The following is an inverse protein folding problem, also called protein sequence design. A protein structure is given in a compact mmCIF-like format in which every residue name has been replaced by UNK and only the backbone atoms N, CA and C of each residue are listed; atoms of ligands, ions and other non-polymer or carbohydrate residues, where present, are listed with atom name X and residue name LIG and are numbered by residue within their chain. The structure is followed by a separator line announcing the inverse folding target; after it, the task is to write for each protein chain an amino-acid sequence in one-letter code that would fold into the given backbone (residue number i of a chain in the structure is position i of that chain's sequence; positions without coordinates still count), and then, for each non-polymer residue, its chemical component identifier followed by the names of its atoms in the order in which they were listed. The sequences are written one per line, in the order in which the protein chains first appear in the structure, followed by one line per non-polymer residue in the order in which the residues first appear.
data_IF_695522010130
#
_entry.id   IF_695522010130
#
_cell.length_a   1.000
_cell.length_b   1.000
_cell.length_c   1.000
_cell.angle_alpha   90.00
_cell.angle_beta   90.00
_cell.angle_gamma   90.00
#
_symmetry.space_group_name_H-M   'P 1'
#
loop_
_entity.id
_entity.type
_entity.pdbx_description
1 polymer ?
#
# COMPACT_ATOMS: atom_id res chain seq x y z
N UNK A 1 1.99 30.42 5.26
CA UNK A 1 1.12 29.25 4.25
C UNK A 1 1.01 29.72 3.08
N UNK A 2 1.88 29.55 2.22
CA UNK A 2 1.80 29.93 0.56
C UNK A 2 0.27 29.68 -0.11
N UNK A 3 -0.14 30.00 -1.29
CA UNK A 3 -1.08 30.10 -2.05
C UNK A 3 -1.04 28.66 -2.62
N UNK A 4 0.39 28.02 -2.80
CA UNK A 4 0.56 27.14 -3.81
C UNK A 4 0.54 25.63 -2.22
N UNK A 5 0.65 26.04 -1.38
CA UNK A 5 0.48 24.71 -0.08
C UNK A 5 -1.23 24.84 -0.35
N UNK A 6 -2.11 25.53 -0.32
CA UNK A 6 -3.13 25.36 -0.02
C UNK A 6 -4.18 24.79 -1.01
N UNK A 7 -3.94 24.86 -2.15
CA UNK A 7 -4.15 24.28 -3.71
C UNK A 7 -3.71 22.95 -3.55
N UNK A 8 -2.38 22.33 -3.12
CA UNK A 8 -2.00 20.63 -3.32
C UNK A 8 -3.08 20.63 -1.99
N UNK A 9 -3.26 20.93 -0.69
CA UNK A 9 -3.94 20.54 0.62
C UNK A 9 -5.55 20.08 -0.07
N UNK A 10 -6.20 21.05 -0.53
CA UNK A 10 -7.67 20.89 -1.12
C UNK A 10 -7.66 19.86 -2.75
N UNK A 11 -6.44 19.48 -3.32
CA UNK A 11 -6.13 18.52 -4.01
C UNK A 11 -6.45 16.97 -3.59
N UNK A 12 -5.61 16.87 -2.37
CA UNK A 12 -5.23 15.46 -2.01
C UNK A 12 -5.88 15.28 -0.90
N UNK A 13 -7.29 16.36 -0.65
CA UNK A 13 -8.44 16.14 0.37
C UNK A 13 -9.54 15.36 -0.68
N UNK A 14 -9.55 15.99 -1.90
CA UNK A 14 -10.15 15.66 -2.99
C UNK A 14 -10.38 14.12 -3.48
N UNK A 15 -8.83 14.03 -3.70
CA UNK A 15 -7.97 12.43 -4.58
C UNK A 15 -8.72 11.30 -3.11
N UNK A 16 -8.83 11.63 -1.63
CA UNK A 16 -9.10 10.72 -0.26
C UNK A 16 -10.29 10.62 -0.75
N UNK A 17 -11.48 11.78 -0.99
CA UNK A 17 -12.50 11.44 -0.85
C UNK A 17 -13.29 10.74 -2.11
N UNK A 18 -12.49 10.89 -3.03
CA UNK A 18 -12.97 10.23 -4.45
C UNK A 18 -12.34 8.55 -3.99
N UNK A 19 -11.27 8.24 -3.39
CA UNK A 19 -10.71 7.17 -3.35
C UNK A 19 -11.39 6.26 -2.31
N UNK A 20 -11.79 6.62 -1.44
CA UNK A 20 -12.62 6.37 -0.33
C UNK A 20 -14.17 6.00 -0.92
N UNK A 21 -14.30 6.35 -1.80
CA UNK A 21 -15.56 5.84 -2.26
C UNK A 21 -15.98 4.41 -3.64
N UNK A 22 -14.48 4.48 -3.81
CA UNK A 22 -13.98 3.40 -4.97
C UNK A 22 -14.35 1.72 -4.25
N UNK A 23 -15.65 1.48 -5.05
CA UNK A 23 -16.06 0.00 -4.68
C UNK A 23 -15.87 -1.46 -5.82
N UNK A 24 -15.59 -0.86 -6.81
CA UNK A 24 -14.83 -1.78 -8.10
C UNK A 24 -13.76 -1.12 -8.57
N UNK A 25 -13.18 -2.39 -9.08
CA UNK A 25 -12.27 -2.49 -9.97
C UNK A 25 -12.53 -1.51 -11.30
N UNK A 26 -13.55 -1.36 -11.48
CA UNK A 26 -13.32 -0.71 -12.83
C UNK A 26 -13.53 1.00 -12.86
N UNK A 27 -14.04 1.49 -11.69
CA UNK A 27 -13.33 2.74 -11.04
C UNK A 27 -12.68 2.90 -10.40
N UNK A 28 -11.88 2.55 -10.05
CA UNK A 28 -10.29 2.36 -9.36
C UNK A 28 -9.42 2.63 -10.82
N UNK A 29 -9.82 1.60 -11.45
CA UNK A 29 -9.01 1.73 -13.21
C UNK A 29 -9.06 3.46 -13.53
N UNK A 30 -10.55 3.80 -13.91
CA UNK A 30 -10.96 4.89 -14.41
C UNK A 30 -9.88 6.05 -13.73
N UNK A 31 -10.14 6.43 -12.34
CA UNK A 31 -9.50 7.21 -11.56
C UNK A 31 -7.63 7.00 -11.99
N UNK A 32 -6.98 5.92 -11.75
CA UNK A 32 -5.51 6.16 -12.08
C UNK A 32 -5.49 6.17 -13.48
N UNK A 33 -6.23 5.58 -14.56
CA UNK A 33 -5.75 6.24 -15.85
C UNK A 33 -6.24 7.91 -15.79
N UNK A 34 -6.56 9.11 -14.92
CA UNK A 34 -6.23 10.21 -15.09
C UNK A 34 -4.78 10.53 -14.41
N UNK A 35 -4.53 9.83 -13.39
CA UNK A 35 -3.39 10.19 -12.20
C UNK A 35 -1.61 9.98 -13.46
N UNK A 36 -1.86 8.66 -14.00
CA UNK A 36 -0.62 8.03 -14.89
C UNK A 36 -0.81 7.82 -16.17
N UNK A 37 0.49 7.86 -17.20
CA UNK A 37 0.19 7.35 -18.38
C UNK A 37 -0.27 5.60 -18.45
N UNK A 38 -1.08 5.40 -18.64
CA UNK A 38 -0.81 3.15 -18.81
C UNK A 38 -0.25 2.68 -19.77
N UNK A 39 1.01 2.20 -19.12
CA UNK A 39 1.95 1.52 -19.98
C UNK A 39 1.97 -0.34 -20.18
N UNK A 40 2.50 -0.27 -21.22
CA UNK A 40 2.40 -2.00 -21.19
C UNK A 40 2.13 -2.84 -19.80
N UNK A 41 3.81 -1.57 -19.59
CA UNK A 41 4.08 -2.56 -17.75
C UNK A 41 3.24 -2.56 -16.66
N UNK A 42 2.23 -0.92 -16.79
CA UNK A 42 1.09 -0.98 -15.84
C UNK A 42 0.15 -2.02 -15.89
N UNK A 43 -0.47 -2.37 -17.24
CA UNK A 43 -1.24 -3.40 -17.69
C UNK A 43 -1.04 -4.49 -17.32
N UNK A 44 0.22 -4.90 -17.46
CA UNK A 44 0.39 -6.21 -16.91
C UNK A 44 0.67 -6.35 -15.78
N UNK A 45 1.08 -5.60 -14.77
CA UNK A 45 0.67 -5.37 -13.21
C UNK A 45 -0.55 -5.48 -12.34
N UNK A 46 -1.40 -4.30 -13.33
CA UNK A 46 -3.05 -4.82 -13.04
C UNK A 46 -4.08 -6.02 -13.58
N UNK A 47 -3.30 -6.54 -14.26
CA UNK A 47 -3.85 -7.76 -14.67
C UNK A 47 -2.75 -8.83 -14.47
N UNK A 48 -1.95 -9.18 -13.66
CA UNK A 48 -1.31 -10.04 -12.69
C UNK A 48 -1.96 -10.25 -11.21
N UNK A 49 -2.42 -8.85 -11.13
CA UNK A 49 -2.82 -8.24 -9.28
C UNK A 49 -4.55 -9.37 -9.78
N UNK A 50 -5.25 -8.84 -10.47
CA UNK A 50 -6.53 -9.19 -10.72
C UNK A 50 -6.52 -10.77 -11.06
N UNK A 51 -5.63 -11.08 -11.54
CA UNK A 51 -5.56 -12.88 -11.38
C UNK A 51 -5.06 -13.25 -10.05
N UNK A 52 -4.51 -12.93 -9.68
CA UNK A 52 -3.66 -13.05 -8.33
C UNK A 52 -4.91 -13.39 -7.27
N UNK A 53 -5.39 -12.30 -7.51
CA UNK A 53 -6.48 -11.89 -6.19
C UNK A 53 -8.04 -12.47 -6.61
N UNK A 54 -7.87 -12.89 -7.79
CA UNK A 54 -9.27 -13.68 -7.84
C UNK A 54 -9.87 -14.40 -6.63
N UNK A 55 -11.59 -13.68 -6.89
CA UNK A 55 -11.98 -14.74 -5.67
C UNK A 55 -11.31 -14.29 -4.14
N UNK A 56 -10.77 -13.26 -4.24
CA UNK A 56 -10.75 -12.39 -2.44
C UNK A 56 -11.38 -11.29 -2.60
N UNK A 57 -11.71 -10.97 -1.25
CA UNK A 57 -12.89 -10.25 -1.19
C UNK A 57 -12.42 -9.43 0.42
N UNK A 58 -12.15 -8.38 0.34
CA UNK A 58 -12.11 -7.22 1.49
C UNK A 58 -13.27 -7.17 2.78
N UNK A 59 -13.16 -7.05 3.89
CA UNK A 59 -13.96 -6.67 4.71
C UNK A 59 -15.05 -5.91 4.42
N UNK A 60 -15.27 -5.63 3.72
CA UNK A 60 -16.52 -4.35 3.42
C UNK A 60 -17.06 -4.46 2.35
N UNK A 61 -16.38 -5.76 1.92
CA UNK A 61 -17.74 -6.64 0.45
C UNK A 61 -16.75 -6.83 -0.77
N UNK A 62 -16.29 -5.56 -0.77
CA UNK A 62 -15.31 -5.44 -2.75
C UNK A 62 -14.76 -5.97 -2.92
N UNK A 63 -14.53 -6.44 -4.28
CA UNK A 63 -13.10 -7.67 -4.38
C UNK A 63 -11.71 -6.94 -4.39
N UNK A 64 -10.94 -8.06 -3.81
CA UNK A 64 -9.67 -7.26 -2.79
C UNK A 64 -8.81 -6.18 -3.68
N UNK A 65 -8.98 -6.76 -5.17
CA UNK A 65 -8.06 -6.09 -6.28
C UNK A 65 -8.47 -4.25 -6.29
N UNK A 66 -9.49 -3.93 -5.52
CA UNK A 66 -9.65 -2.41 -5.26
C UNK A 66 -8.89 -1.80 -4.53
N UNK A 67 -8.30 -2.08 -3.48
CA UNK A 67 -6.96 -2.04 -2.57
C UNK A 67 -6.14 -1.48 -3.63
N UNK A 68 -5.14 -2.57 -4.08
CA UNK A 68 -4.09 -2.35 -5.16
C UNK A 68 -4.46 -1.37 -5.56
N UNK A 69 -5.16 -1.10 -6.35
CA UNK A 69 -5.73 0.11 -7.67
C UNK A 69 -5.83 1.44 -6.68
N UNK A 70 -6.15 1.32 -5.89
CA UNK A 70 -6.33 2.60 -5.07
C UNK A 70 -4.88 2.94 -4.37
N UNK A 71 -4.40 2.16 -3.84
CA UNK A 71 -2.76 2.36 -3.14
C UNK A 71 -2.06 2.87 -4.26
N UNK A 72 -1.93 2.44 -6.01
CA UNK A 72 -1.47 2.92 -7.01
C UNK A 72 -1.57 3.97 -7.49
N UNK A 73 -3.00 4.58 -7.03
CA UNK A 73 -3.72 5.72 -7.53
C UNK A 73 -3.13 7.20 -6.48
N UNK A 74 -3.47 6.79 -5.25
CA UNK A 74 -2.71 7.57 -4.57
C UNK A 74 -1.05 7.76 -4.74
N UNK A 75 -0.21 6.16 -4.89
CA UNK A 75 1.34 6.55 -5.25
C UNK A 75 1.14 7.60 -6.88
N UNK A 76 0.60 7.23 -7.80
CA UNK A 76 0.45 8.05 -9.07
C UNK A 76 -0.07 10.18 -8.37
N UNK A 77 -0.76 9.55 -7.69
CA UNK A 77 -0.89 11.68 -7.32
C UNK A 77 -0.06 11.85 -6.59
N UNK A 78 1.24 11.07 -5.87
CA UNK A 78 1.83 12.12 -5.39
C UNK A 78 3.49 11.70 -6.37
N UNK A 79 3.27 11.58 -7.29
CA UNK A 79 4.07 11.69 -8.46
C UNK A 79 4.98 10.25 -8.09
N UNK A 80 4.62 9.11 -7.99
CA UNK A 80 4.96 8.08 -8.43
C UNK A 80 5.55 7.63 -9.77
N UNK A 81 6.60 7.15 -10.00
CA UNK A 81 6.91 6.69 -11.02
C UNK A 81 6.14 5.62 -11.68
N UNK A 82 6.48 4.77 -12.65
CA UNK A 82 5.74 3.83 -13.33
C UNK A 82 6.43 2.61 -12.41
N UNK A 83 7.59 2.45 -11.84
CA UNK A 83 7.79 1.34 -10.95
C UNK A 83 7.45 1.20 -9.65
N UNK A 84 6.49 2.43 -9.14
CA UNK A 84 6.46 2.42 -7.75
C UNK A 84 5.02 1.78 -8.23
N UNK A 85 4.41 2.48 -9.11
CA UNK A 85 2.82 2.26 -9.77
C UNK A 85 2.67 0.88 -9.95
N UNK A 86 3.60 -0.22 -10.23
CA UNK A 86 3.58 -1.32 -10.74
C UNK A 86 3.49 -2.12 -9.46
N UNK A 87 4.77 -2.03 -8.63
CA UNK A 87 4.75 -2.12 -7.18
C UNK A 87 3.73 -1.89 -6.00
N UNK A 88 2.77 -0.64 -6.38
CA UNK A 88 2.03 -0.66 -5.59
C UNK A 88 0.60 -1.86 -5.98
N UNK A 89 0.53 -1.49 -7.62
CA UNK A 89 -0.19 -2.68 -7.81
C UNK A 89 0.00 -4.31 -7.61
N UNK A 90 1.20 -4.56 -7.02
CA UNK A 90 1.75 -6.12 -6.69
C UNK A 90 1.82 -6.32 -5.57
N UNK A 91 2.27 -4.96 -4.33
CA UNK A 91 2.40 -5.27 -3.00
C UNK A 91 1.99 -6.44 -2.21
N UNK A 92 0.80 -6.80 -2.24
CA UNK A 92 0.29 -7.86 -2.00
C UNK A 92 0.27 -9.19 -2.53
N UNK A 93 0.36 -9.29 -4.05
CA UNK A 93 0.60 -10.24 -4.97
C UNK A 93 1.00 -11.42 -4.25
N UNK A 94 2.55 -11.08 -3.66
CA UNK A 94 3.70 -11.66 -2.84
C UNK A 94 3.35 -12.67 -1.74
N UNK A 95 2.33 -11.61 -1.12
CA UNK A 95 2.33 -11.95 0.30
C UNK A 95 0.75 -12.87 0.62
N UNK A 96 -0.21 -13.02 -0.48
CA UNK A 96 -1.81 -13.12 -0.12
C UNK A 96 -1.69 -13.62 -0.69
N UNK A 97 -0.76 -14.27 -1.81
CA UNK A 97 -1.02 -15.70 -3.11
C UNK A 97 0.07 -16.22 -3.29
N UNK A 98 -0.04 -17.24 -3.94
CA UNK A 98 0.95 -18.72 -4.60
C UNK A 98 2.34 -17.92 -5.39
N UNK A 99 2.20 -16.53 -5.78
CA UNK A 99 2.67 -16.02 -6.71
C UNK A 99 4.35 -15.64 -6.29
N UNK A 100 5.43 -15.93 -6.58
CA UNK A 100 6.83 -15.95 -6.10
C UNK A 100 7.64 -14.47 -6.82
N UNK A 101 8.36 -14.11 -6.06
CA UNK A 101 9.40 -12.45 -5.98
C UNK A 101 9.99 -12.85 -7.68
N UNK A 102 10.74 -13.68 -7.66
CA UNK A 102 10.98 -14.08 -8.87
C UNK A 102 10.11 -14.36 -10.45
N UNK A 103 8.79 -14.05 -10.00
CA UNK A 103 8.14 -14.12 -11.22
C UNK A 103 7.67 -12.63 -11.43
N UNK A 104 7.87 -11.52 -10.25
CA UNK A 104 7.85 -10.27 -10.44
C UNK A 104 9.08 -10.27 -11.16
N UNK A 105 10.17 -10.38 -11.07
CA UNK A 105 11.41 -10.14 -11.53
C UNK A 105 11.47 -10.38 -13.08
N UNK A 106 10.90 -11.28 -13.11
CA UNK A 106 11.25 -11.74 -14.79
C UNK A 106 10.02 -11.37 -15.30
N UNK A 107 8.77 -10.97 -15.18
CA UNK A 107 7.84 -10.63 -15.77
C UNK A 107 7.73 -8.58 -15.95
N UNK A 108 8.37 -7.68 -14.41
CA UNK A 108 8.67 -6.47 -14.51
C UNK A 108 9.86 -5.67 -14.14
N UNK A 109 11.07 -6.63 -13.82
CA UNK A 109 12.45 -6.53 -14.13
C UNK A 109 12.57 -6.21 -12.47
N UNK A 110 14.17 -5.97 -12.25
CA UNK A 110 15.01 -6.19 -11.02
C UNK A 110 14.10 -5.16 -10.00
N UNK A 111 14.25 -3.73 -10.55
CA UNK A 111 13.56 -2.62 -9.95
C UNK A 111 12.12 -2.77 -9.43
N UNK A 112 11.10 -3.00 -10.07
CA UNK A 112 9.89 -3.67 -9.33
C UNK A 112 9.62 -4.53 -8.43
N UNK A 113 10.40 -5.55 -8.66
CA UNK A 113 10.86 -6.96 -7.86
C UNK A 113 11.28 -6.59 -6.64
N UNK A 114 12.55 -5.73 -6.57
CA UNK A 114 13.03 -4.91 -5.29
C UNK A 114 12.23 -3.77 -4.45
N UNK A 115 11.16 -3.45 -5.14
CA UNK A 115 10.06 -2.55 -4.38
C UNK A 115 9.74 -3.36 -3.71
N UNK A 116 8.69 -4.55 -4.40
CA UNK A 116 7.53 -5.43 -3.87
C UNK A 116 8.36 -6.18 -3.13
N UNK A 117 9.82 -7.06 -2.76
CA UNK A 117 10.89 -7.22 -2.15
C UNK A 117 10.40 -6.81 -0.57
N UNK A 118 11.14 -5.40 -0.52
CA UNK A 118 11.19 -4.56 0.16
C UNK A 118 9.67 -4.33 1.02
N UNK A 119 8.47 -4.23 0.44
CA UNK A 119 7.55 -4.18 1.18
C UNK A 119 6.97 -5.17 1.39
N UNK A 120 7.24 -6.26 0.60
CA UNK A 120 6.86 -8.21 2.02
C UNK A 120 7.62 -8.04 3.14
N UNK A 121 8.91 -8.05 2.99
CA UNK A 121 10.10 -7.83 4.04
C UNK A 121 9.54 -7.11 4.97
N UNK A 122 8.82 -5.74 5.23
CA UNK A 122 7.96 -4.97 6.45
C UNK A 122 7.01 -5.52 6.60
N UNK A 123 6.21 -6.79 5.88
CA UNK A 123 5.09 -7.11 6.63
C UNK A 123 5.50 -8.56 7.25
N UNK A 124 6.84 -9.25 6.59
CA UNK A 124 6.96 -10.70 7.19
C UNK A 124 6.92 -10.77 8.84
N UNK A 125 8.00 -9.83 8.90
CA UNK A 125 8.64 -9.81 10.16
C UNK A 125 7.88 -9.72 11.48
N UNK A 126 6.50 -9.34 10.93
CA UNK A 126 5.21 -9.05 11.94
C UNK A 126 4.87 -10.09 12.33
N UNK A 127 4.85 -11.37 11.94
CA UNK A 127 4.47 -12.51 11.84
C UNK A 127 4.86 -13.53 12.80
N UNK A 128 5.93 -13.36 12.56
CA UNK A 128 7.81 -13.79 13.58
C UNK A 128 7.74 -13.47 14.74
N UNK A 129 7.56 -11.73 15.02
CA UNK A 129 7.90 -11.51 15.96
C UNK A 129 7.05 -11.23 17.02
N UNK A 130 5.82 -11.41 16.79
CA UNK A 130 4.70 -11.83 17.87
C UNK A 130 4.64 -12.81 18.70
N UNK A 131 5.52 -13.82 18.70
CA UNK A 131 5.97 -14.69 19.78
C UNK A 131 6.98 -14.34 21.23
N UNK A 132 7.74 -12.94 20.84
CA UNK A 132 8.42 -12.78 22.14
C UNK A 132 7.49 -12.18 23.19
N UNK A 133 8.20 -12.60 24.21
CA UNK A 133 7.53 -12.55 26.01
C UNK A 133 8.01 -11.01 26.29
N UNK A 134 7.68 -9.94 25.70
CA UNK A 134 8.13 -9.22 26.65
C UNK A 134 6.38 -8.30 27.78
N UNK A 135 7.13 -7.38 28.51
CA UNK A 135 6.45 -6.97 29.47
C UNK A 135 4.98 -5.71 28.84
N UNK A 136 5.34 -5.38 27.46
CA UNK A 136 4.06 -4.90 26.53
C UNK A 136 4.77 -5.35 24.97
N UNK A 137 4.42 -6.55 24.51
CA UNK A 137 4.55 -7.04 23.69
C UNK A 137 4.12 -5.88 21.86
N UNK A 138 2.65 -5.42 22.48
CA UNK A 138 2.43 -4.21 21.46
C UNK A 138 3.52 -2.91 20.89
N UNK A 139 4.17 -2.61 21.98
CA UNK A 139 5.62 -1.66 22.15
C UNK A 139 6.32 -2.14 21.17
N UNK A 140 6.88 -3.33 21.41
CA UNK A 140 8.32 -3.80 20.93
C UNK A 140 7.81 -4.09 19.69
N UNK A 141 6.56 -4.47 18.93
CA UNK A 141 6.01 -4.61 17.14
C UNK A 141 6.23 -3.63 16.75
N UNK A 142 5.63 -2.39 17.40
CA UNK A 142 5.81 -1.08 16.72
C UNK A 142 6.73 -0.35 16.45
N UNK A 143 8.04 -0.62 17.74
CA UNK A 143 9.19 -0.13 17.51
C UNK A 143 10.15 -1.26 16.42
N UNK A 144 9.88 -2.51 16.02
CA UNK A 144 10.29 -2.92 15.70
C UNK A 144 9.34 -2.71 13.95
N UNK A 145 8.50 -2.40 13.70
CA UNK A 145 8.04 -2.15 12.24
C UNK A 145 8.43 -0.33 11.75
N UNK A 146 8.73 0.55 13.04
CA UNK A 146 9.00 1.38 12.95
C UNK A 146 10.67 1.45 11.98
N UNK A 147 11.52 0.86 12.54
CA UNK A 147 12.71 0.57 12.51
C UNK A 147 12.83 -0.31 11.18
N UNK A 148 12.27 -1.14 10.60
CA UNK A 148 12.50 -1.71 9.34
C UNK A 148 11.81 -0.48 8.13
N UNK A 149 10.77 -0.01 8.60
CA UNK A 149 10.09 1.30 7.60
C UNK A 149 11.22 2.20 7.15
N UNK A 150 12.22 2.38 8.27
CA UNK A 150 13.38 2.95 8.60
C UNK A 150 14.27 2.85 7.59
N UNK A 151 14.76 1.07 7.74
CA UNK A 151 15.78 0.62 6.78
C UNK A 151 15.50 0.62 5.32
N UNK A 152 13.84 0.35 5.33
CA UNK A 152 13.69 -0.11 3.87
C UNK A 152 13.70 1.44 2.86
N UNK A 153 13.75 2.30 3.73
CA UNK A 153 13.84 3.70 3.18
C UNK A 153 14.91 4.31 2.93
N UNK A 154 15.67 3.88 3.94
CA UNK A 154 17.27 3.53 3.48
C UNK A 154 18.00 3.56 2.40
N UNK A 155 16.80 2.42 2.22
CA UNK A 155 17.75 1.41 0.95
C UNK A 155 16.99 1.53 -0.28
N UNK A 156 15.62 2.27 -0.18
CA UNK A 156 14.64 3.01 -1.46
C UNK A 156 13.63 3.28 -0.88
N UNK A 157 13.80 4.85 -0.59
CA UNK A 157 12.98 5.63 -0.36
C UNK A 157 11.22 5.72 -0.71
N UNK A 158 11.21 5.16 -2.15
CA UNK A 158 9.94 4.56 -2.99
C UNK A 158 9.52 3.67 -2.39
N UNK A 159 9.75 3.01 -1.76
CA UNK A 159 8.88 2.10 -1.10
C UNK A 159 8.20 2.19 0.09
N UNK A 160 8.65 3.45 0.86
CA UNK A 160 8.29 4.17 1.98
C UNK A 160 7.14 4.66 1.65
N UNK A 161 6.99 5.93 0.28
CA UNK A 161 5.98 6.30 -0.11
C UNK A 161 4.51 5.22 -0.42
N UNK A 162 5.20 3.74 -1.35
CA UNK A 162 4.21 2.82 -0.95
C UNK A 162 3.34 2.60 -0.18
N UNK A 163 4.24 2.28 0.76
CA UNK A 163 3.62 1.82 2.53
C UNK A 163 2.92 2.75 3.18
N UNK A 164 3.15 3.99 3.06
CA UNK A 164 2.25 5.10 3.61
C UNK A 164 1.44 5.27 2.99
N UNK A 165 1.03 5.12 1.81
CA UNK A 165 -0.08 4.96 0.69
C UNK A 165 -1.31 3.84 0.89
N UNK A 166 -0.51 2.60 1.10
CA UNK A 166 -1.31 1.53 1.86
C UNK A 166 -1.60 1.61 2.86
N UNK A 167 -1.01 1.88 4.10
CA UNK A 167 -1.67 2.38 5.19
C UNK A 167 -2.97 3.41 5.07
N UNK A 168 -2.12 4.56 4.27
CA UNK A 168 -3.54 5.45 3.90
C UNK A 168 -4.89 5.19 3.30
N UNK A 169 -4.74 3.89 2.27
CA UNK A 169 -5.86 3.47 2.55
C UNK A 169 -6.82 2.34 3.15
N UNK A 170 -5.86 1.87 3.78
CA UNK A 170 -6.22 1.23 4.95
C UNK A 170 -7.12 1.38 6.06
N UNK A 171 -6.43 2.72 6.44
CA UNK A 171 -7.50 4.05 7.48
C UNK A 171 -8.63 4.59 6.54
N UNK A 172 -8.59 4.90 5.63
CA UNK A 172 -9.79 5.38 4.71
C UNK A 172 -11.03 4.39 4.62
N UNK A 173 -10.33 3.17 4.99
CA UNK A 173 -11.44 2.26 5.23
C UNK A 173 -11.30 1.01 6.35
N UNK A 174 -11.56 1.62 7.12
CA UNK A 174 -11.17 1.52 8.60
C UNK A 174 -12.40 0.70 9.33
N UNK A 175 -13.77 1.77 9.29
CA UNK A 175 -14.84 1.56 9.28
C UNK A 175 -15.00 -0.10 8.75
N UNK A 176 -15.43 -0.13 8.23
CA UNK A 176 -15.50 -1.57 7.78
C UNK A 176 -15.01 -2.76 8.60
N UNK A 177 -14.30 -2.67 9.71
CA UNK A 177 -13.54 -3.62 10.01
C UNK A 177 -13.89 -3.65 12.00
N UNK A 178 -13.94 -4.73 12.87
CA UNK A 178 -14.53 -4.77 14.10
C UNK A 178 -13.91 -3.43 14.62
N UNK A 179 -14.29 -2.93 15.77
CA UNK A 179 -13.71 -1.97 17.24
C UNK A 179 -12.43 -2.18 17.30
N UNK A 180 -12.11 -3.98 17.91
CA UNK A 180 -10.74 -3.76 18.63
C UNK A 180 -9.74 -4.06 17.11
N UNK A 181 -9.50 -3.94 16.40
CA UNK A 181 -9.35 -4.46 14.99
C UNK A 181 -8.58 -2.61 14.76
N UNK A 182 -10.09 -1.70 14.85
CA UNK A 182 -9.81 -0.22 14.27
C UNK A 182 -9.08 0.19 15.22
N UNK A 183 -9.29 0.14 16.72
CA UNK A 183 -8.54 0.80 17.78
C UNK A 183 -7.23 0.75 17.97
N UNK A 184 -6.35 -0.95 16.91
CA UNK A 184 -5.62 -1.22 17.18
C UNK A 184 -4.65 -0.59 16.06
N UNK A 185 -5.00 -0.93 15.08
CA UNK A 185 -4.43 -0.32 13.67
C UNK A 185 -4.24 1.49 13.95
N UNK A 186 -5.55 2.06 14.36
CA UNK A 186 -5.37 3.71 14.54
C UNK A 186 -3.99 3.77 15.62
N UNK A 187 -3.86 3.03 16.89
CA UNK A 187 -3.03 3.44 17.56
C UNK A 187 -1.44 2.89 16.79
N UNK A 188 -0.95 2.04 16.07
CA UNK A 188 -0.20 1.42 15.05
C UNK A 188 -0.05 2.83 13.88
N UNK A 189 -0.74 3.52 13.56
CA UNK A 189 -1.05 4.50 12.71
C UNK A 189 0.23 5.63 13.12
N UNK A 190 -0.67 6.05 14.07
CA UNK A 190 -0.15 7.51 15.56
C UNK A 190 1.13 7.08 15.71
N UNK A 191 1.65 5.75 16.16
CA UNK A 191 2.81 5.66 16.82
C UNK A 191 3.92 4.88 15.82
N UNK A 192 3.49 4.78 14.60
CA UNK A 192 4.57 4.29 13.45
C UNK A 192 4.60 5.09 12.46
N UNK A 193 3.43 5.47 11.60
CA UNK A 193 3.11 6.25 10.15
C UNK A 193 3.16 7.78 10.48
N UNK A 194 2.42 7.74 10.95
CA UNK A 194 2.32 9.60 11.44
C UNK A 194 3.41 10.23 11.58
N UNK A 195 4.59 9.60 12.68
CA UNK A 195 6.05 10.57 12.80
C UNK A 195 6.87 10.30 11.61
N UNK A 196 6.86 9.96 10.33
CA UNK A 196 7.63 9.79 8.95
C UNK A 196 7.07 9.61 7.90
N UNK A 197 5.98 10.49 7.87
CA UNK A 197 4.94 10.83 6.77
C UNK A 197 4.71 12.57 6.77
#
# INVERSE_FOLDING_TARGET
MNEIDKSVDIGFLRILDVIKKVTTPKGGIEILRTLIDFTPKIENALNLATKSHKGQYRKSGEPYIVHPICVASLVAFCGGDEAMVCAALLHDVVEDTPCKIETIEQEFGQDVANLVDALTKITEIRKEELGVSSQDPRMVVSALTFRKILISAIQDPRALVVKISDRLHNMLTLDALPHDKQVRISKETLAVYAPIA
#
